data_IF_129274093524
#
_entry.id   IF_129274093524
#
_cell.length_a   1.000
_cell.length_b   1.000
_cell.length_c   1.000
_cell.angle_alpha   90.00
_cell.angle_beta   90.00
_cell.angle_gamma   90.00
#
_symmetry.space_group_name_H-M   'P 1'
#
loop_
_entity.id
_entity.type
_entity.pdbx_description
1 polymer ?
2 polymer ?
3 polymer ?
4 polymer ?
5 non-polymer ?
6 non-polymer ?
7 non-polymer ?
8 non-polymer ?
9 non-polymer ?
10 non-polymer ?
11 water ?
#
loop_
_entity_poly.entity_id
_entity_poly.type
_entity_poly.pdbx_seq_one_letter_code
_entity_poly.pdbx_strand_id
2 'polydeoxyribonucleotide' '(DC)(DG)(DG)(DC)(8OG)(DT)(DA)(DC)(DG)' ?
3 'polydeoxyribonucleotide' '(DC)(DG)(DT)(DA)' ?
4 'polydeoxyribonucleotide' '(DG)(DC)(DC)(DG)' ?
#
# COMPACT_ATOMS: atom_id res chain seq x y z
N UNK A 10 -8.40 23.98 1.34
CA UNK A 10 -8.01 22.57 1.08
C UNK A 10 -7.36 22.40 -0.31
N UNK A 11 -6.06 22.12 -0.33
CA UNK A 11 -5.38 21.95 -1.63
C UNK A 11 -5.82 20.67 -2.33
N UNK A 12 -5.62 20.66 -3.65
CA UNK A 12 -6.22 19.61 -4.47
C UNK A 12 -5.44 18.31 -4.45
N UNK A 13 -4.14 18.34 -4.18
CA UNK A 13 -3.33 17.13 -4.13
C UNK A 13 -3.15 16.64 -2.69
N UNK A 14 -3.19 15.31 -2.50
CA UNK A 14 -3.07 14.76 -1.16
C UNK A 14 -1.71 15.07 -0.56
N UNK A 15 -0.68 15.23 -1.37
CA UNK A 15 0.66 15.48 -0.85
C UNK A 15 0.85 16.90 -0.35
N UNK A 16 -0.15 17.77 -0.52
CA UNK A 16 -0.11 19.15 -0.07
C UNK A 16 -0.78 19.36 1.27
N UNK A 17 -1.25 18.30 1.90
CA UNK A 17 -1.96 18.49 3.15
C UNK A 17 -1.64 17.33 4.07
N UNK A 18 -1.61 17.56 5.38
CA UNK A 18 -1.43 16.47 6.32
C UNK A 18 -2.66 15.57 6.36
N UNK A 19 -2.42 14.26 6.35
CA UNK A 19 -3.50 13.29 6.52
C UNK A 19 -3.14 12.32 7.62
N UNK A 20 -3.77 12.43 8.79
CA UNK A 20 -3.44 11.55 9.90
C UNK A 20 -4.11 10.20 9.71
N UNK A 21 -3.61 9.26 10.49
CA UNK A 21 -4.09 7.89 10.38
C UNK A 21 -5.53 7.78 10.85
N UNK A 22 -5.85 8.43 11.95
CA UNK A 22 -7.22 8.47 12.43
C UNK A 22 -7.77 9.89 12.29
N UNK A 23 -9.06 9.99 12.05
CA UNK A 23 -9.58 11.31 11.69
C UNK A 23 -11.05 11.42 12.14
N UNK A 24 -11.77 12.37 11.56
CA UNK A 24 -13.08 12.78 12.08
C UNK A 24 -14.20 12.51 11.10
N UNK A 25 -13.95 11.73 10.05
CA UNK A 25 -14.95 11.46 9.03
C UNK A 25 -14.87 10.02 8.56
N UNK A 26 -14.67 9.12 9.52
CA UNK A 26 -14.34 7.72 9.21
C UNK A 26 -15.43 7.05 8.38
N UNK A 27 -16.70 7.19 8.80
CA UNK A 27 -17.77 6.53 8.09
C UNK A 27 -17.95 7.03 6.68
N UNK A 28 -17.83 8.34 6.50
CA UNK A 28 -17.97 8.91 5.17
C UNK A 28 -16.84 8.45 4.26
N UNK A 29 -15.61 8.44 4.77
CA UNK A 29 -14.48 8.03 3.93
C UNK A 29 -14.60 6.54 3.56
N UNK A 30 -15.05 5.72 4.51
CA UNK A 30 -15.21 4.29 4.23
C UNK A 30 -16.20 4.05 3.10
N UNK A 31 -17.31 4.80 3.08
CA UNK A 31 -18.30 4.61 2.04
C UNK A 31 -17.73 4.96 0.68
N UNK A 32 -17.04 6.09 0.60
CA UNK A 32 -16.47 6.51 -0.67
C UNK A 32 -15.42 5.50 -1.15
N UNK A 33 -14.69 4.90 -0.23
CA UNK A 33 -13.68 3.91 -0.60
C UNK A 33 -14.30 2.61 -1.10
N UNK A 34 -15.51 2.27 -0.65
CA UNK A 34 -16.23 1.14 -1.24
C UNK A 34 -16.49 1.42 -2.72
N UNK A 35 -16.97 2.62 -3.05
CA UNK A 35 -17.24 2.93 -4.44
C UNK A 35 -15.96 2.96 -5.25
N UNK A 36 -14.88 3.44 -4.65
CA UNK A 36 -13.58 3.44 -5.32
C UNK A 36 -13.16 2.03 -5.67
N UNK A 37 -13.23 1.15 -4.69
CA UNK A 37 -12.85 -0.25 -4.89
C UNK A 37 -13.71 -0.89 -5.97
N UNK A 38 -15.02 -0.64 -5.93
CA UNK A 38 -15.91 -1.21 -6.93
C UNK A 38 -15.58 -0.71 -8.33
N UNK A 39 -15.24 0.58 -8.44
CA UNK A 39 -14.80 1.12 -9.71
C UNK A 39 -13.54 0.41 -10.21
N UNK A 40 -12.60 0.12 -9.31
CA UNK A 40 -11.42 -0.62 -9.70
C UNK A 40 -11.73 -2.02 -10.19
N UNK A 41 -12.68 -2.68 -9.55
CA UNK A 41 -13.05 -4.02 -10.00
C UNK A 41 -13.64 -4.00 -11.40
N UNK A 42 -14.16 -2.86 -11.84
CA UNK A 42 -14.70 -2.76 -13.19
C UNK A 42 -13.71 -2.16 -14.18
N UNK A 43 -12.47 -1.91 -13.76
CA UNK A 43 -11.47 -1.30 -14.61
C UNK A 43 -11.61 0.20 -14.81
N UNK A 44 -12.41 0.88 -13.99
CA UNK A 44 -12.62 2.32 -14.16
C UNK A 44 -11.66 3.06 -13.25
N UNK A 45 -10.41 3.21 -13.74
CA UNK A 45 -9.35 3.78 -12.91
C UNK A 45 -9.60 5.26 -12.59
N UNK A 46 -10.21 6.01 -13.52
CA UNK A 46 -10.50 7.41 -13.25
C UNK A 46 -11.49 7.59 -12.13
N UNK A 47 -12.60 6.84 -12.18
CA UNK A 47 -13.57 6.87 -11.10
C UNK A 47 -12.94 6.44 -9.78
N UNK A 48 -12.13 5.37 -9.81
CA UNK A 48 -11.46 4.91 -8.60
C UNK A 48 -10.64 6.03 -7.98
N UNK A 49 -9.92 6.75 -8.83
CA UNK A 49 -9.08 7.83 -8.34
C UNK A 49 -9.91 8.95 -7.74
N UNK A 50 -11.01 9.34 -8.41
CA UNK A 50 -11.80 10.43 -7.83
C UNK A 50 -12.36 10.03 -6.49
N UNK A 51 -12.93 8.82 -6.38
CA UNK A 51 -13.52 8.43 -5.11
C UNK A 51 -12.45 8.30 -4.02
N UNK A 52 -11.26 7.80 -4.38
CA UNK A 52 -10.17 7.73 -3.41
C UNK A 52 -9.76 9.12 -2.95
N UNK A 53 -9.64 10.05 -3.91
CA UNK A 53 -9.24 11.42 -3.56
C UNK A 53 -10.29 12.10 -2.69
N UNK A 54 -11.58 11.93 -3.02
CA UNK A 54 -12.64 12.51 -2.21
C UNK A 54 -12.61 11.94 -0.80
N UNK A 55 -12.44 10.63 -0.68
CA UNK A 55 -12.29 10.04 0.65
C UNK A 55 -11.13 10.67 1.39
N UNK A 56 -10.00 10.85 0.70
CA UNK A 56 -8.80 11.35 1.35
C UNK A 56 -8.99 12.79 1.82
N UNK A 57 -9.74 13.58 1.07
CA UNK A 57 -10.05 14.94 1.48
C UNK A 57 -10.74 14.94 2.83
N UNK A 58 -11.71 14.05 3.01
CA UNK A 58 -12.42 13.98 4.28
C UNK A 58 -11.49 13.58 5.42
N UNK A 59 -10.53 12.69 5.14
CA UNK A 59 -9.56 12.32 6.16
C UNK A 59 -8.74 13.51 6.63
N UNK A 60 -8.56 14.51 5.77
CA UNK A 60 -7.71 15.64 6.08
C UNK A 60 -8.45 16.76 6.78
N UNK A 61 -9.78 16.66 6.89
CA UNK A 61 -10.54 17.74 7.50
C UNK A 61 -10.32 17.77 9.01
N UNK A 62 -10.44 18.95 9.61
CA UNK A 62 -10.15 19.07 11.05
C UNK A 62 -11.29 18.69 11.97
N UNK A 63 -12.48 18.39 11.43
CA UNK A 63 -13.65 18.10 12.25
C UNK A 63 -14.66 17.33 11.39
N UNK A 64 -15.71 16.80 12.00
CA UNK A 64 -16.71 16.06 11.22
C UNK A 64 -17.51 16.95 10.28
N UNK A 65 -17.76 16.42 9.09
CA UNK A 65 -18.80 16.97 8.21
C UNK A 65 -20.16 16.63 8.80
N UNK A 66 -20.96 17.67 9.06
CA UNK A 66 -22.31 17.51 9.57
C UNK A 66 -23.38 17.99 8.61
N UNK A 67 -23.04 18.85 7.66
CA UNK A 67 -24.02 19.41 6.74
C UNK A 67 -23.42 19.44 5.35
N UNK A 68 -24.29 19.31 4.36
CA UNK A 68 -23.82 19.26 2.98
C UNK A 68 -23.06 20.52 2.59
N UNK A 69 -23.43 21.68 3.15
CA UNK A 69 -22.77 22.92 2.78
C UNK A 69 -21.27 22.90 3.11
N UNK A 70 -20.84 22.05 4.03
CA UNK A 70 -19.42 21.97 4.35
C UNK A 70 -18.61 21.32 3.24
N UNK A 71 -19.24 20.70 2.25
CA UNK A 71 -18.53 20.19 1.09
C UNK A 71 -18.27 21.25 0.03
N UNK A 72 -18.92 22.39 0.13
CA UNK A 72 -18.77 23.41 -0.90
C UNK A 72 -17.32 23.87 -0.98
N UNK A 73 -16.79 23.88 -2.19
CA UNK A 73 -15.42 24.27 -2.38
C UNK A 73 -14.39 23.20 -2.10
N UNK A 74 -14.79 22.04 -1.58
CA UNK A 74 -13.79 21.00 -1.35
C UNK A 74 -13.41 20.34 -2.67
N UNK A 75 -12.13 20.13 -2.93
CA UNK A 75 -11.75 19.47 -4.18
C UNK A 75 -12.23 18.04 -4.22
N UNK A 76 -12.59 17.58 -5.42
CA UNK A 76 -12.97 16.20 -5.75
C UNK A 76 -14.35 15.84 -5.26
N UNK A 77 -15.12 16.82 -4.78
CA UNK A 77 -16.53 16.63 -4.48
C UNK A 77 -17.38 17.28 -5.56
N UNK A 78 -17.99 16.45 -6.39
CA UNK A 78 -18.97 16.88 -7.35
C UNK A 78 -20.32 16.25 -7.05
N UNK A 79 -21.13 16.09 -8.08
CA UNK A 79 -22.50 15.66 -7.85
C UNK A 79 -22.56 14.27 -7.21
N UNK A 80 -21.72 13.36 -7.66
CA UNK A 80 -21.84 11.97 -7.22
C UNK A 80 -21.34 11.81 -5.76
N UNK A 81 -20.11 12.24 -5.48
CA UNK A 81 -19.57 12.09 -4.13
C UNK A 81 -20.40 12.87 -3.12
N UNK A 82 -20.88 14.04 -3.53
CA UNK A 82 -21.69 14.85 -2.62
C UNK A 82 -23.02 14.16 -2.30
N UNK A 83 -23.60 13.45 -3.29
CA UNK A 83 -24.85 12.75 -3.04
C UNK A 83 -24.66 11.59 -2.09
N UNK A 84 -23.55 10.86 -2.25
CA UNK A 84 -23.21 9.82 -1.29
C UNK A 84 -23.17 10.39 0.13
N UNK A 85 -22.49 11.51 0.30
CA UNK A 85 -22.34 12.08 1.64
C UNK A 85 -23.71 12.55 2.14
N UNK A 86 -24.48 13.21 1.28
CA UNK A 86 -25.80 13.68 1.66
C UNK A 86 -26.66 12.56 2.22
N UNK A 87 -26.65 11.41 1.54
CA UNK A 87 -27.50 10.31 1.98
C UNK A 87 -27.03 9.75 3.30
N UNK A 88 -25.69 9.66 3.50
CA UNK A 88 -25.19 9.20 4.77
C UNK A 88 -25.56 10.17 5.90
N UNK A 89 -25.52 11.48 5.62
CA UNK A 89 -25.86 12.45 6.65
C UNK A 89 -27.34 12.41 6.98
N UNK A 90 -28.18 12.18 5.98
CA UNK A 90 -29.63 12.22 6.16
C UNK A 90 -30.21 10.91 6.68
N UNK A 91 -29.60 9.76 6.32
CA UNK A 91 -30.20 8.46 6.63
C UNK A 91 -29.26 7.47 7.28
N UNK A 92 -27.98 7.79 7.41
CA UNK A 92 -27.00 6.88 7.96
C UNK A 92 -26.57 5.78 7.02
N UNK A 93 -27.03 5.81 5.78
CA UNK A 93 -26.71 4.77 4.81
C UNK A 93 -26.90 5.36 3.43
N UNK A 94 -26.09 4.89 2.48
CA UNK A 94 -26.17 5.27 1.08
C UNK A 94 -26.60 4.05 0.26
N UNK A 95 -27.76 4.14 -0.41
CA UNK A 95 -28.29 2.95 -1.05
C UNK A 95 -27.33 2.40 -2.09
N UNK A 96 -26.65 3.28 -2.84
CA UNK A 96 -25.70 2.80 -3.84
C UNK A 96 -24.58 2.01 -3.19
N UNK A 97 -24.06 2.50 -2.06
CA UNK A 97 -22.98 1.81 -1.37
C UNK A 97 -23.46 0.45 -0.87
N UNK A 98 -24.67 0.40 -0.30
CA UNK A 98 -25.18 -0.87 0.22
C UNK A 98 -25.44 -1.86 -0.90
N UNK A 99 -25.90 -1.37 -2.05
CA UNK A 99 -26.11 -2.25 -3.20
C UNK A 99 -24.78 -2.84 -3.67
N UNK A 100 -23.73 -2.02 -3.71
CA UNK A 100 -22.41 -2.55 -4.05
C UNK A 100 -22.00 -3.62 -3.03
N UNK A 101 -22.11 -3.28 -1.74
CA UNK A 101 -21.64 -4.18 -0.69
C UNK A 101 -22.24 -5.57 -0.78
N UNK A 102 -23.53 -5.66 -1.05
CA UNK A 102 -24.18 -6.96 -1.07
C UNK A 102 -24.16 -7.62 -2.44
N UNK A 103 -23.53 -7.01 -3.44
CA UNK A 103 -23.58 -7.58 -4.78
C UNK A 103 -22.60 -8.74 -4.90
N UNK A 104 -23.03 -9.76 -5.64
CA UNK A 104 -22.21 -10.94 -5.84
C UNK A 104 -20.90 -10.57 -6.54
N UNK A 105 -20.99 -9.68 -7.52
CA UNK A 105 -19.81 -9.21 -8.22
C UNK A 105 -18.80 -8.58 -7.27
N UNK A 106 -19.24 -7.63 -6.44
CA UNK A 106 -18.30 -6.98 -5.52
C UNK A 106 -17.70 -7.98 -4.54
N UNK A 107 -18.54 -8.82 -3.94
CA UNK A 107 -18.04 -9.72 -2.90
C UNK A 107 -17.05 -10.72 -3.47
N UNK A 108 -17.30 -11.23 -4.67
CA UNK A 108 -16.40 -12.21 -5.26
C UNK A 108 -15.11 -11.56 -5.77
N UNK A 109 -15.21 -10.39 -6.38
CA UNK A 109 -13.99 -9.72 -6.83
C UNK A 109 -13.13 -9.34 -5.65
N UNK A 110 -13.75 -8.91 -4.55
CA UNK A 110 -13.01 -8.63 -3.33
C UNK A 110 -12.31 -9.88 -2.81
N UNK A 111 -13.04 -10.99 -2.73
CA UNK A 111 -12.48 -12.25 -2.24
C UNK A 111 -11.32 -12.69 -3.11
N UNK A 112 -11.50 -12.66 -4.43
CA UNK A 112 -10.45 -13.16 -5.32
C UNK A 112 -9.24 -12.22 -5.35
N UNK A 113 -9.46 -10.91 -5.46
CA UNK A 113 -8.29 -10.01 -5.58
C UNK A 113 -7.50 -9.93 -4.28
N UNK A 114 -8.13 -10.30 -3.17
CA UNK A 114 -7.45 -10.40 -1.88
C UNK A 114 -6.44 -11.53 -1.83
N UNK A 115 -6.52 -12.48 -2.74
CA UNK A 115 -5.57 -13.59 -2.78
C UNK A 115 -4.23 -13.09 -3.33
N UNK A 116 -3.15 -13.48 -2.67
CA UNK A 116 -1.80 -13.16 -3.15
C UNK A 116 -1.53 -13.90 -4.46
N UNK A 117 -1.22 -13.16 -5.52
CA UNK A 117 -1.06 -13.73 -6.84
C UNK A 117 -2.23 -13.51 -7.78
N UNK A 118 -3.32 -12.93 -7.30
CA UNK A 118 -4.52 -12.70 -8.09
C UNK A 118 -4.79 -11.20 -8.16
N UNK A 119 -4.85 -10.65 -9.37
CA UNK A 119 -5.27 -9.29 -9.59
C UNK A 119 -6.67 -9.18 -10.16
N UNK A 120 -7.05 -7.95 -10.51
CA UNK A 120 -8.39 -7.71 -11.05
C UNK A 120 -8.62 -8.53 -12.31
N UNK A 121 -7.63 -8.55 -13.20
CA UNK A 121 -7.84 -9.24 -14.47
C UNK A 121 -8.05 -10.73 -14.25
N UNK A 122 -7.28 -11.35 -13.36
CA UNK A 122 -7.47 -12.77 -13.13
C UNK A 122 -8.81 -13.03 -12.43
N UNK A 123 -9.12 -12.24 -11.40
CA UNK A 123 -10.37 -12.40 -10.65
C UNK A 123 -11.57 -12.27 -11.58
N UNK A 124 -11.51 -11.28 -12.47
CA UNK A 124 -12.62 -11.04 -13.38
C UNK A 124 -12.81 -12.21 -14.33
N UNK A 125 -11.71 -12.82 -14.79
CA UNK A 125 -11.81 -13.95 -15.71
C UNK A 125 -12.40 -15.17 -15.00
N UNK A 126 -11.99 -15.42 -13.76
CA UNK A 126 -12.59 -16.46 -12.95
C UNK A 126 -14.06 -16.18 -12.70
N UNK A 127 -14.41 -14.92 -12.42
CA UNK A 127 -15.82 -14.57 -12.20
C UNK A 127 -16.65 -14.89 -13.42
N UNK A 128 -16.16 -14.51 -14.60
CA UNK A 128 -16.91 -14.76 -15.83
C UNK A 128 -17.01 -16.25 -16.11
N UNK A 129 -16.04 -17.04 -15.67
CA UNK A 129 -16.10 -18.49 -15.80
C UNK A 129 -17.07 -19.14 -14.81
N UNK A 130 -17.66 -18.35 -13.93
CA UNK A 130 -18.63 -18.85 -12.98
C UNK A 130 -18.08 -19.20 -11.62
N UNK A 131 -16.79 -18.98 -11.36
CA UNK A 131 -16.20 -19.29 -10.08
C UNK A 131 -16.57 -18.23 -9.05
N UNK A 132 -16.79 -18.66 -7.80
CA UNK A 132 -17.30 -17.77 -6.77
C UNK A 132 -16.63 -17.92 -5.41
N UNK A 133 -16.04 -19.06 -5.07
CA UNK A 133 -15.51 -19.31 -3.74
C UNK A 133 -14.08 -19.77 -3.81
N UNK A 134 -13.38 -19.70 -2.67
CA UNK A 134 -12.01 -20.21 -2.63
C UNK A 134 -11.99 -21.70 -2.88
N UNK A 135 -13.00 -22.42 -2.42
CA UNK A 135 -13.02 -23.85 -2.70
C UNK A 135 -13.24 -24.13 -4.18
N UNK A 136 -13.97 -23.27 -4.90
CA UNK A 136 -14.02 -23.39 -6.35
C UNK A 136 -12.63 -23.36 -6.97
N UNK A 137 -11.74 -22.53 -6.43
CA UNK A 137 -10.39 -22.42 -6.98
C UNK A 137 -9.55 -23.62 -6.58
N UNK A 138 -9.71 -24.08 -5.33
CA UNK A 138 -8.94 -25.23 -4.88
C UNK A 138 -9.29 -26.49 -5.66
N UNK A 139 -10.55 -26.60 -6.11
CA UNK A 139 -10.97 -27.80 -6.84
C UNK A 139 -10.38 -27.87 -8.24
N UNK A 140 -10.02 -26.73 -8.84
CA UNK A 140 -9.46 -26.67 -10.17
C UNK A 140 -8.04 -26.09 -10.12
N UNK A 141 -7.12 -26.78 -9.43
CA UNK A 141 -5.80 -26.19 -9.19
C UNK A 141 -4.89 -26.17 -10.40
N UNK A 142 -5.28 -26.83 -11.49
CA UNK A 142 -4.51 -26.74 -12.72
C UNK A 142 -4.50 -25.33 -13.27
N UNK A 143 -5.50 -24.52 -12.92
CA UNK A 143 -5.60 -23.15 -13.39
C UNK A 143 -4.77 -22.17 -12.56
N UNK A 144 -3.91 -22.64 -11.65
CA UNK A 144 -3.26 -21.74 -10.69
C UNK A 144 -1.75 -21.70 -10.87
N UNK A 145 -1.19 -20.50 -10.77
CA UNK A 145 0.25 -20.36 -10.74
C UNK A 145 0.77 -20.79 -9.38
N UNK A 146 2.08 -21.05 -9.31
CA UNK A 146 2.70 -21.39 -8.03
C UNK A 146 2.44 -20.30 -7.00
N UNK A 147 2.52 -19.03 -7.42
CA UNK A 147 2.28 -17.93 -6.50
C UNK A 147 0.85 -17.96 -5.97
N UNK A 148 -0.11 -18.20 -6.86
CA UNK A 148 -1.51 -18.28 -6.47
C UNK A 148 -1.75 -19.48 -5.58
N UNK A 149 -1.07 -20.59 -5.84
CA UNK A 149 -1.24 -21.75 -4.97
C UNK A 149 -0.80 -21.40 -3.55
N UNK A 150 0.31 -20.70 -3.43
CA UNK A 150 0.79 -20.28 -2.11
C UNK A 150 -0.17 -19.30 -1.47
N UNK A 151 -0.66 -18.35 -2.26
CA UNK A 151 -1.61 -17.40 -1.72
C UNK A 151 -2.89 -18.06 -1.24
N UNK A 152 -3.36 -19.08 -1.95
CA UNK A 152 -4.58 -19.77 -1.56
C UNK A 152 -4.33 -20.67 -0.34
N UNK A 153 -3.22 -21.42 -0.33
CA UNK A 153 -2.92 -22.25 0.83
C UNK A 153 -2.82 -21.42 2.10
N UNK A 154 -2.18 -20.26 2.01
CA UNK A 154 -1.93 -19.43 3.18
C UNK A 154 -2.99 -18.35 3.39
N UNK A 155 -4.10 -18.44 2.66
CA UNK A 155 -5.03 -17.33 2.62
C UNK A 155 -5.57 -16.98 4.01
N UNK A 156 -5.87 -18.01 4.83
CA UNK A 156 -6.45 -17.74 6.13
C UNK A 156 -5.49 -16.94 7.00
N UNK A 157 -4.25 -17.39 7.11
CA UNK A 157 -3.26 -16.66 7.90
C UNK A 157 -3.05 -15.26 7.32
N UNK A 158 -2.99 -15.15 6.00
CA UNK A 158 -2.70 -13.85 5.39
C UNK A 158 -3.87 -12.88 5.52
N UNK A 159 -5.06 -13.39 5.86
CA UNK A 159 -6.21 -12.55 6.14
C UNK A 159 -6.26 -12.05 7.57
N UNK A 160 -5.37 -12.52 8.43
CA UNK A 160 -5.24 -12.10 9.82
C UNK A 160 -4.32 -10.89 9.90
N UNK A 161 -4.70 -9.79 10.54
CA UNK A 161 -3.79 -8.63 10.59
C UNK A 161 -2.46 -8.97 11.24
N UNK A 162 -1.39 -8.43 10.66
CA UNK A 162 -0.08 -8.41 11.29
C UNK A 162 -0.11 -7.35 12.37
N UNK A 163 0.41 -7.68 13.56
CA UNK A 163 0.37 -6.74 14.67
C UNK A 163 1.71 -6.02 14.81
N UNK A 164 1.64 -4.76 15.24
CA UNK A 164 2.88 -4.02 15.44
C UNK A 164 3.76 -4.78 16.40
N UNK A 165 3.15 -5.47 17.35
CA UNK A 165 3.94 -6.22 18.29
C UNK A 165 4.63 -7.42 17.65
N UNK A 166 4.21 -7.84 16.44
CA UNK A 166 4.89 -8.89 15.66
C UNK A 166 6.14 -8.35 14.93
N UNK A 167 6.17 -7.05 14.66
CA UNK A 167 7.09 -6.52 13.66
C UNK A 167 8.52 -6.55 14.20
N UNK A 168 8.69 -6.24 15.48
CA UNK A 168 10.03 -6.15 16.06
C UNK A 168 10.76 -7.48 15.98
N UNK A 169 10.08 -8.57 16.32
CA UNK A 169 10.72 -9.87 16.26
C UNK A 169 11.08 -10.25 14.82
N UNK A 170 10.18 -9.94 13.89
CA UNK A 170 10.45 -10.14 12.48
C UNK A 170 11.66 -9.32 12.02
N UNK A 171 11.71 -8.06 12.42
CA UNK A 171 12.84 -7.23 11.98
C UNK A 171 14.15 -7.78 12.51
N UNK A 172 14.14 -8.35 13.71
CA UNK A 172 15.37 -8.90 14.26
C UNK A 172 15.86 -10.09 13.43
N UNK A 173 14.96 -10.97 12.98
CA UNK A 173 15.44 -12.11 12.20
C UNK A 173 15.92 -11.65 10.82
N UNK A 174 15.26 -10.64 10.23
CA UNK A 174 15.74 -10.12 8.96
C UNK A 174 17.12 -9.48 9.12
N UNK A 175 17.30 -8.71 10.18
CA UNK A 175 18.58 -8.07 10.46
C UNK A 175 19.70 -9.09 10.62
N UNK A 176 19.41 -10.22 11.25
CA UNK A 176 20.42 -11.26 11.43
C UNK A 176 20.87 -11.80 10.08
N UNK A 177 19.91 -12.09 9.19
CA UNK A 177 20.28 -12.65 7.90
C UNK A 177 21.01 -11.60 7.06
N UNK A 178 20.54 -10.36 7.14
CA UNK A 178 21.16 -9.27 6.39
C UNK A 178 22.59 -9.04 6.84
N UNK A 179 22.84 -9.15 8.15
CA UNK A 179 24.17 -8.91 8.69
C UNK A 179 25.18 -9.95 8.27
N UNK A 180 24.73 -11.21 8.10
CA UNK A 180 25.60 -12.25 7.55
C UNK A 180 25.79 -12.07 6.06
N UNK A 181 24.74 -11.64 5.36
CA UNK A 181 24.85 -11.46 3.92
C UNK A 181 25.81 -10.33 3.60
N UNK A 182 25.81 -9.29 4.41
CA UNK A 182 26.63 -8.11 4.14
C UNK A 182 26.77 -7.28 5.42
N UNK A 183 27.83 -7.51 6.18
CA UNK A 183 28.03 -6.73 7.39
C UNK A 183 27.96 -5.24 7.14
N UNK A 184 27.24 -4.54 8.02
CA UNK A 184 27.05 -3.11 7.89
C UNK A 184 25.79 -2.72 7.16
N UNK A 185 25.12 -3.67 6.53
CA UNK A 185 23.87 -3.36 5.85
C UNK A 185 22.80 -3.14 6.89
N UNK A 186 21.84 -2.28 6.56
CA UNK A 186 20.82 -1.87 7.51
C UNK A 186 19.44 -2.26 7.00
N UNK A 187 18.52 -2.38 7.95
CA UNK A 187 17.13 -2.72 7.69
C UNK A 187 16.27 -1.62 8.27
N UNK A 188 15.42 -1.02 7.44
CA UNK A 188 14.53 0.05 7.87
C UNK A 188 13.08 -0.38 7.65
N UNK A 189 12.25 -0.26 8.70
CA UNK A 189 10.81 -0.51 8.58
C UNK A 189 10.15 0.59 7.75
N UNK A 190 9.41 0.19 6.72
CA UNK A 190 8.70 1.15 5.88
C UNK A 190 7.21 0.84 5.88
N UNK A 191 6.54 1.13 4.76
CA UNK A 191 5.13 0.83 4.64
C UNK A 191 4.25 1.37 5.75
N UNK A 192 3.10 0.74 5.93
CA UNK A 192 2.08 1.27 6.83
C UNK A 192 2.53 1.38 8.27
N UNK A 193 3.37 0.46 8.74
CA UNK A 193 3.82 0.57 10.13
C UNK A 193 4.67 1.81 10.34
N UNK A 194 5.45 2.24 9.34
CA UNK A 194 6.19 3.49 9.53
C UNK A 194 5.25 4.70 9.59
N UNK A 195 4.07 4.61 9.00
CA UNK A 195 3.07 5.67 9.08
C UNK A 195 2.27 5.63 10.38
N UNK A 196 2.61 4.72 11.29
CA UNK A 196 1.96 4.62 12.58
C UNK A 196 0.87 3.58 12.69
N UNK A 197 0.61 2.78 11.67
CA UNK A 197 -0.47 1.81 11.76
C UNK A 197 -0.17 0.82 12.86
N UNK A 198 -1.20 0.38 13.55
CA UNK A 198 -1.03 -0.62 14.58
C UNK A 198 -1.20 -2.04 14.05
N UNK A 199 -1.76 -2.19 12.85
CA UNK A 199 -1.88 -3.47 12.17
C UNK A 199 -1.53 -3.28 10.70
N UNK A 200 -1.29 -4.40 10.01
CA UNK A 200 -1.08 -4.32 8.58
C UNK A 200 -1.34 -5.65 7.91
N UNK A 201 -1.35 -5.57 6.57
CA UNK A 201 -1.49 -6.76 5.74
C UNK A 201 -0.15 -7.45 5.52
N UNK A 202 0.94 -6.74 5.76
CA UNK A 202 2.27 -7.28 5.57
C UNK A 202 3.24 -6.41 6.37
N UNK A 203 4.52 -6.77 6.29
CA UNK A 203 5.59 -5.92 6.81
C UNK A 203 6.51 -5.59 5.64
N UNK A 204 6.88 -4.32 5.51
CA UNK A 204 7.70 -3.82 4.41
C UNK A 204 9.04 -3.35 4.97
N UNK A 205 10.15 -3.89 4.45
CA UNK A 205 11.49 -3.54 4.92
C UNK A 205 12.32 -3.03 3.75
N UNK A 206 13.08 -1.96 4.00
CA UNK A 206 14.01 -1.39 3.03
C UNK A 206 15.44 -1.61 3.52
N UNK A 207 16.29 -2.15 2.67
CA UNK A 207 17.64 -2.57 3.03
C UNK A 207 18.64 -1.75 2.21
N UNK A 208 19.70 -1.28 2.86
CA UNK A 208 20.75 -0.58 2.13
C UNK A 208 22.07 -0.83 2.85
N UNK A 209 23.12 -0.18 2.36
CA UNK A 209 24.45 -0.25 2.95
C UNK A 209 25.08 1.13 2.78
N UNK A 210 25.83 1.63 3.79
CA UNK A 210 26.33 3.01 3.69
C UNK A 210 27.37 3.24 2.61
N UNK A 211 28.00 2.19 2.09
CA UNK A 211 29.00 2.31 1.03
C UNK A 211 28.33 2.02 -0.30
N UNK A 212 28.14 3.06 -1.10
CA UNK A 212 27.52 2.93 -2.39
C UNK A 212 28.14 1.79 -3.19
N UNK A 213 27.28 0.93 -3.73
CA UNK A 213 27.67 -0.19 -4.54
C UNK A 213 27.75 -1.50 -3.78
N UNK A 214 27.95 -1.44 -2.47
CA UNK A 214 28.10 -2.67 -1.70
C UNK A 214 26.80 -3.46 -1.65
N UNK A 215 25.66 -2.81 -1.91
CA UNK A 215 24.38 -3.49 -1.85
C UNK A 215 24.09 -4.29 -3.11
N UNK A 216 24.90 -4.17 -4.16
CA UNK A 216 24.69 -4.95 -5.36
C UNK A 216 24.71 -6.44 -5.02
N UNK A 217 23.73 -7.18 -5.55
CA UNK A 217 23.64 -8.62 -5.33
C UNK A 217 23.25 -9.05 -3.93
N UNK A 218 22.75 -8.12 -3.12
CA UNK A 218 22.48 -8.41 -1.70
C UNK A 218 21.27 -9.30 -1.50
N UNK A 219 20.17 -9.02 -2.20
CA UNK A 219 18.92 -9.68 -1.84
C UNK A 219 18.94 -11.20 -2.04
N UNK A 220 19.53 -11.73 -3.11
CA UNK A 220 19.64 -13.21 -3.19
C UNK A 220 20.35 -13.82 -2.01
N UNK A 221 21.39 -13.14 -1.53
CA UNK A 221 22.16 -13.61 -0.39
C UNK A 221 21.31 -13.61 0.88
N UNK A 222 20.48 -12.58 1.04
CA UNK A 222 19.58 -12.50 2.18
C UNK A 222 18.54 -13.60 2.10
N UNK A 223 17.93 -13.77 0.93
CA UNK A 223 16.85 -14.73 0.81
C UNK A 223 17.35 -16.14 1.04
N UNK A 224 18.58 -16.44 0.55
CA UNK A 224 19.14 -17.77 0.73
C UNK A 224 19.34 -18.08 2.19
N UNK A 225 19.78 -17.07 2.96
CA UNK A 225 20.00 -17.24 4.38
C UNK A 225 18.68 -17.39 5.14
N UNK A 226 17.67 -16.61 4.80
CA UNK A 226 16.38 -16.80 5.46
C UNK A 226 15.80 -18.16 5.15
N UNK A 227 15.93 -18.60 3.90
CA UNK A 227 15.44 -19.92 3.51
C UNK A 227 16.17 -21.02 4.26
N UNK A 228 17.47 -20.87 4.45
CA UNK A 228 18.24 -21.88 5.19
C UNK A 228 17.82 -21.96 6.65
N UNK A 229 17.37 -20.84 7.24
CA UNK A 229 16.86 -20.83 8.60
C UNK A 229 15.45 -21.40 8.72
N UNK A 230 14.83 -21.83 7.62
CA UNK A 230 13.50 -22.42 7.65
C UNK A 230 12.38 -21.40 7.79
N UNK A 231 12.66 -20.14 7.50
CA UNK A 231 11.72 -19.07 7.78
C UNK A 231 10.86 -18.69 6.58
N UNK A 232 11.15 -19.22 5.40
CA UNK A 232 10.51 -18.77 4.18
C UNK A 232 9.56 -19.86 3.72
N UNK A 233 8.27 -19.55 3.78
CA UNK A 233 7.25 -20.47 3.30
C UNK A 233 7.06 -20.35 1.80
N UNK A 234 7.27 -19.15 1.25
CA UNK A 234 7.17 -18.94 -0.18
C UNK A 234 8.06 -17.75 -0.57
N UNK A 235 8.83 -17.92 -1.63
CA UNK A 235 9.31 -16.75 -2.35
C UNK A 235 9.54 -17.09 -3.81
N UNK A 236 9.67 -16.04 -4.61
CA UNK A 236 9.71 -16.17 -6.07
C UNK A 236 10.91 -16.94 -6.57
N UNK A 237 11.92 -17.18 -5.73
CA UNK A 237 13.09 -17.93 -6.15
C UNK A 237 13.29 -19.14 -5.23
N UNK A 256 19.25 -12.54 -10.14
CA UNK A 256 19.51 -11.15 -9.75
C UNK A 256 18.22 -10.37 -9.55
N UNK A 257 18.00 -9.85 -8.34
CA UNK A 257 16.73 -9.16 -8.06
C UNK A 257 16.95 -8.21 -6.90
N UNK A 258 16.01 -7.26 -6.75
CA UNK A 258 16.09 -6.25 -5.70
C UNK A 258 14.82 -6.06 -4.89
N UNK A 259 13.74 -6.74 -5.26
CA UNK A 259 12.51 -6.75 -4.48
C UNK A 259 12.10 -8.20 -4.31
N UNK A 260 11.68 -8.57 -3.09
CA UNK A 260 11.16 -9.89 -2.80
C UNK A 260 9.81 -9.78 -2.11
N UNK A 261 8.82 -10.53 -2.60
CA UNK A 261 7.49 -10.56 -2.00
C UNK A 261 7.32 -11.97 -1.45
N UNK A 262 7.54 -12.15 -0.17
CA UNK A 262 7.59 -13.51 0.35
C UNK A 262 6.57 -13.71 1.45
N UNK A 263 6.43 -14.98 1.82
CA UNK A 263 5.60 -15.40 2.93
C UNK A 263 6.55 -16.02 3.94
N UNK A 264 6.51 -15.49 5.15
CA UNK A 264 7.41 -15.79 6.25
C UNK A 264 6.69 -16.59 7.31
N UNK A 265 7.45 -17.46 7.98
CA UNK A 265 6.99 -18.18 9.15
C UNK A 265 7.26 -17.35 10.41
N UNK A 266 6.21 -16.89 11.05
CA UNK A 266 6.32 -16.09 12.26
C UNK A 266 5.89 -16.87 13.49
N UNK A 267 6.70 -16.93 14.54
CA UNK A 267 6.30 -17.68 15.74
C UNK A 267 5.03 -17.15 16.39
N UNK A 268 4.31 -18.07 17.01
CA UNK A 268 3.11 -17.85 17.80
C UNK A 268 3.20 -18.79 18.99
N UNK A 269 2.46 -18.53 20.06
CA UNK A 269 2.45 -19.47 21.19
C UNK A 269 2.19 -20.91 20.76
N UNK A 270 3.21 -21.76 20.88
CA UNK A 270 3.04 -23.17 20.59
C UNK A 270 2.91 -23.52 19.12
N UNK A 271 3.09 -22.54 18.24
CA UNK A 271 2.89 -22.75 16.82
C UNK A 271 3.49 -21.58 16.05
N UNK A 272 2.88 -21.21 14.94
CA UNK A 272 3.38 -20.14 14.08
C UNK A 272 2.26 -19.73 13.13
N UNK A 273 2.46 -18.61 12.44
CA UNK A 273 1.52 -18.18 11.41
C UNK A 273 2.31 -17.64 10.22
N UNK A 274 1.71 -17.75 9.04
CA UNK A 274 2.27 -17.19 7.83
C UNK A 274 1.99 -15.71 7.79
N UNK A 275 3.01 -14.93 7.41
CA UNK A 275 2.93 -13.47 7.29
C UNK A 275 3.57 -13.04 5.97
N UNK A 276 2.96 -12.09 5.30
CA UNK A 276 3.59 -11.50 4.12
C UNK A 276 4.66 -10.48 4.52
N UNK A 277 5.84 -10.61 3.91
CA UNK A 277 6.95 -9.70 4.14
C UNK A 277 7.49 -9.26 2.79
N UNK A 278 7.68 -7.95 2.62
CA UNK A 278 8.32 -7.41 1.44
C UNK A 278 9.70 -6.89 1.81
N UNK A 279 10.68 -7.24 0.99
CA UNK A 279 12.04 -6.77 1.15
C UNK A 279 12.47 -6.07 -0.11
N UNK A 280 13.07 -4.88 0.03
CA UNK A 280 13.57 -4.12 -1.11
C UNK A 280 14.93 -3.58 -0.76
N UNK A 281 15.88 -3.69 -1.71
CA UNK A 281 17.24 -3.20 -1.57
C UNK A 281 17.36 -1.96 -2.43
N UNK A 282 17.98 -0.92 -1.88
CA UNK A 282 18.33 0.27 -2.66
C UNK A 282 19.76 0.70 -2.36
N UNK A 283 20.45 1.26 -3.34
CA UNK A 283 21.73 1.91 -3.02
C UNK A 283 21.50 3.13 -2.15
N UNK A 284 22.52 3.46 -1.35
CA UNK A 284 22.31 4.51 -0.35
C UNK A 284 22.03 5.85 -1.03
N UNK A 285 22.56 6.07 -2.24
CA UNK A 285 22.25 7.30 -2.98
C UNK A 285 20.76 7.44 -3.25
N UNK A 286 20.05 6.34 -3.38
CA UNK A 286 18.62 6.34 -3.69
C UNK A 286 17.77 6.16 -2.45
N UNK A 287 18.38 5.95 -1.29
CA UNK A 287 17.63 5.56 -0.11
C UNK A 287 16.52 6.57 0.22
N UNK A 288 16.74 7.89 0.15
CA UNK A 288 15.62 8.80 0.46
C UNK A 288 14.42 8.60 -0.45
N UNK A 289 14.68 8.34 -1.74
CA UNK A 289 13.60 8.13 -2.70
C UNK A 289 12.89 6.83 -2.43
N UNK A 290 13.65 5.80 -2.05
CA UNK A 290 13.04 4.50 -1.81
C UNK A 290 12.24 4.52 -0.51
N UNK A 291 12.81 5.17 0.50
CA UNK A 291 12.09 5.33 1.76
C UNK A 291 10.80 6.11 1.54
N UNK A 292 10.86 7.19 0.78
CA UNK A 292 9.64 7.96 0.50
C UNK A 292 8.63 7.10 -0.25
N UNK A 293 9.11 6.39 -1.27
CA UNK A 293 8.20 5.59 -2.07
C UNK A 293 7.54 4.47 -1.29
N UNK A 294 8.34 3.72 -0.53
CA UNK A 294 7.83 2.55 0.17
C UNK A 294 7.12 2.88 1.46
N UNK A 295 7.20 4.13 1.96
CA UNK A 295 6.44 4.49 3.13
C UNK A 295 4.98 4.84 2.80
N UNK A 296 4.68 5.22 1.57
CA UNK A 296 3.28 5.39 1.18
C UNK A 296 2.65 6.63 1.81
N UNK A 297 1.32 6.65 1.96
CA UNK A 297 0.41 5.61 1.47
C UNK A 297 0.47 5.49 -0.06
N UNK A 298 -0.19 4.44 -0.59
CA UNK A 298 -0.25 4.26 -2.03
C UNK A 298 -0.83 5.51 -2.71
N UNK A 299 -1.95 6.01 -2.20
CA UNK A 299 -2.55 7.21 -2.79
C UNK A 299 -1.64 8.42 -2.62
N UNK A 300 -1.00 8.57 -1.45
CA UNK A 300 -0.06 9.66 -1.25
C UNK A 300 1.04 9.65 -2.31
N UNK A 301 1.58 8.46 -2.63
CA UNK A 301 2.68 8.40 -3.59
C UNK A 301 2.20 8.68 -5.02
N UNK A 302 1.04 8.17 -5.42
CA UNK A 302 0.50 8.49 -6.74
C UNK A 302 0.28 9.99 -6.86
N UNK A 303 -0.30 10.60 -5.81
CA UNK A 303 -0.54 12.04 -5.82
C UNK A 303 0.76 12.84 -5.84
N UNK A 304 1.77 12.39 -5.09
CA UNK A 304 3.07 13.07 -5.09
C UNK A 304 3.74 13.00 -6.45
N UNK A 305 3.71 11.83 -7.09
CA UNK A 305 4.30 11.71 -8.42
C UNK A 305 3.52 12.53 -9.45
N UNK A 306 2.18 12.57 -9.32
CA UNK A 306 1.36 13.37 -10.20
C UNK A 306 1.65 14.86 -10.00
N UNK A 307 1.77 15.27 -8.74
CA UNK A 307 2.13 16.66 -8.44
C UNK A 307 3.48 17.02 -9.03
N UNK A 308 4.47 16.16 -8.79
CA UNK A 308 5.81 16.41 -9.27
C UNK A 308 5.80 16.67 -10.78
N UNK A 309 5.15 15.78 -11.53
CA UNK A 309 5.21 15.86 -12.99
C UNK A 309 4.34 16.99 -13.51
N UNK A 310 3.13 17.09 -13.02
CA UNK A 310 2.17 18.03 -13.59
C UNK A 310 2.37 19.44 -13.09
N UNK A 311 2.82 19.63 -11.86
CA UNK A 311 2.99 20.97 -11.32
C UNK A 311 4.43 21.44 -11.38
N UNK A 312 5.42 20.54 -11.31
CA UNK A 312 6.82 20.92 -11.23
C UNK A 312 7.63 20.48 -12.44
N UNK A 313 7.07 19.66 -13.32
CA UNK A 313 7.81 19.20 -14.48
C UNK A 313 8.94 18.26 -14.18
N UNK A 314 8.89 17.58 -13.04
CA UNK A 314 9.92 16.66 -12.60
C UNK A 314 9.33 15.27 -12.47
N UNK A 315 10.11 14.25 -12.80
CA UNK A 315 9.65 12.86 -12.82
C UNK A 315 10.18 12.14 -11.57
N UNK A 316 9.28 11.68 -10.73
CA UNK A 316 9.62 11.09 -9.44
C UNK A 316 9.35 9.60 -9.45
N UNK A 317 10.31 8.81 -8.96
CA UNK A 317 10.01 7.42 -8.68
C UNK A 317 10.81 7.01 -7.46
N UNK A 318 10.86 5.70 -7.19
CA UNK A 318 11.51 5.25 -5.97
C UNK A 318 13.01 5.20 -6.11
N UNK A 319 13.53 5.59 -7.29
CA UNK A 319 14.96 5.67 -7.53
C UNK A 319 15.50 7.09 -7.56
N UNK A 320 14.67 8.10 -7.75
CA UNK A 320 15.22 9.42 -7.98
C UNK A 320 14.19 10.39 -8.49
N UNK A 321 14.67 11.60 -8.77
CA UNK A 321 13.82 12.71 -9.18
C UNK A 321 14.52 13.38 -10.34
N UNK A 322 13.91 13.26 -11.51
CA UNK A 322 14.57 13.59 -12.78
C UNK A 322 14.03 14.88 -13.37
N UNK A 323 14.94 15.75 -13.79
CA UNK A 323 14.57 16.94 -14.53
C UNK A 323 14.74 16.65 -16.02
N UNK A 324 13.67 16.52 -16.79
CA UNK A 324 13.82 16.09 -18.18
C UNK A 324 14.29 17.20 -19.11
N UNK A 325 14.32 18.44 -18.64
CA UNK A 325 14.86 19.53 -19.46
C UNK A 325 16.37 19.62 -19.33
N UNK A 326 16.91 19.50 -18.11
CA UNK A 326 18.35 19.46 -17.91
C UNK A 326 18.93 18.07 -18.02
N UNK A 327 18.09 17.04 -18.01
CA UNK A 327 18.56 15.66 -17.98
C UNK A 327 19.48 15.43 -16.78
N UNK A 328 19.02 15.88 -15.61
CA UNK A 328 19.74 15.74 -14.36
C UNK A 328 18.86 15.13 -13.28
N UNK A 329 19.51 14.43 -12.35
CA UNK A 329 18.87 13.82 -11.19
C UNK A 329 19.20 14.63 -9.94
N UNK A 330 18.18 14.86 -9.12
CA UNK A 330 18.36 15.57 -7.86
C UNK A 330 18.97 14.64 -6.80
N UNK A 331 20.09 15.06 -6.22
CA UNK A 331 20.80 14.22 -5.25
C UNK A 331 20.28 14.56 -3.85
N UNK A 332 19.27 13.82 -3.42
CA UNK A 332 18.68 14.04 -2.11
C UNK A 332 19.42 13.28 -1.04
N UNK A 333 19.57 13.91 0.13
CA UNK A 333 20.13 13.25 1.28
C UNK A 333 19.09 12.83 2.31
N UNK A 334 17.85 13.26 2.13
CA UNK A 334 16.77 12.98 3.07
C UNK A 334 15.43 13.15 2.37
N UNK A 335 14.40 12.58 3.00
CA UNK A 335 13.04 12.88 2.57
C UNK A 335 12.76 14.38 2.63
N UNK A 336 13.23 15.04 3.70
CA UNK A 336 13.08 16.48 3.78
C UNK A 336 13.60 17.18 2.53
N UNK A 337 14.75 16.73 2.01
CA UNK A 337 15.31 17.31 0.79
C UNK A 337 14.32 17.22 -0.36
N UNK A 338 13.66 16.05 -0.49
CA UNK A 338 12.76 15.82 -1.62
C UNK A 338 11.54 16.73 -1.54
N UNK A 339 10.93 16.82 -0.35
CA UNK A 339 9.80 17.74 -0.20
C UNK A 339 10.23 19.16 -0.53
N UNK A 340 11.39 19.59 -0.04
CA UNK A 340 11.85 20.94 -0.33
C UNK A 340 12.03 21.16 -1.83
N UNK A 341 12.63 20.19 -2.52
CA UNK A 341 12.90 20.35 -3.94
C UNK A 341 11.60 20.46 -4.74
N UNK A 342 10.53 19.84 -4.25
CA UNK A 342 9.21 19.90 -4.88
C UNK A 342 8.37 21.08 -4.41
N UNK A 343 8.91 21.96 -3.57
CA UNK A 343 8.14 23.10 -3.10
C UNK A 343 6.99 22.75 -2.18
N UNK A 344 7.11 21.65 -1.42
CA UNK A 344 6.05 21.17 -0.54
C UNK A 344 6.52 21.25 0.90
N UNK A 345 5.60 21.59 1.80
CA UNK A 345 5.92 21.49 3.22
C UNK A 345 6.14 20.03 3.61
N UNK A 346 7.16 19.80 4.43
CA UNK A 346 7.48 18.43 4.85
C UNK A 346 6.31 17.83 5.63
N UNK A 347 6.02 16.56 5.33
CA UNK A 347 5.04 15.79 6.06
C UNK A 347 5.73 14.58 6.65
N UNK A 348 5.71 14.38 7.96
CA UNK A 348 6.23 13.16 8.53
C UNK A 348 5.40 11.98 8.07
N UNK A 349 5.92 10.76 8.20
CA UNK A 349 5.19 9.57 7.69
C UNK A 349 3.77 9.43 8.25
N UNK A 350 3.58 9.83 9.50
CA UNK A 350 2.27 9.69 10.11
C UNK A 350 1.24 10.67 9.55
N UNK A 351 1.65 11.66 8.76
CA UNK A 351 0.74 12.57 8.08
C UNK A 351 0.65 12.28 6.59
N UNK A 352 1.07 11.08 6.16
CA UNK A 352 1.00 10.66 4.76
C UNK A 352 -0.05 9.57 4.57
N UNK A 353 -1.03 9.51 5.46
CA UNK A 353 -2.08 8.50 5.42
C UNK A 353 -3.25 8.91 4.54
N UNK A 354 -2.91 9.34 3.34
CA UNK A 354 -3.93 9.68 2.35
C UNK A 354 -4.72 8.47 1.95
X LIG E 1 2.80 -1.08 0.22
X LIG E 1 3.84 -0.48 0.91
X LIG E 1 4.12 0.82 0.20
X LIG E 1 4.39 0.57 -1.18
X LIG E 1 2.91 1.71 0.11
X LIG E 1 2.62 2.29 1.37
X LIG E 1 3.36 2.69 -1.00
X LIG E 1 4.40 3.53 -0.57
X LIG E 1 4.02 1.70 -1.95
X LIG E 1 1.58 -0.38 -3.73
X LIG E 1 2.44 0.05 -2.83
X LIG E 1 3.08 1.25 -2.97
X LIG E 1 2.86 2.06 -4.05
X LIG E 1 2.00 1.63 -5.00
X LIG E 1 1.37 0.45 -4.86
X LIG E 1 -1.07 -2.62 5.90
X LIG E 1 -0.67 -2.56 4.46
X LIG E 1 -1.89 -2.84 3.57
X LIG E 1 0.55 -3.34 4.01
X LIG E 1 -0.38 -0.97 4.17
X LIG E 1 0.86 -0.48 3.28
X LIG E 1 0.72 1.03 3.14
X LIG E 1 2.15 -0.97 3.87
X LIG E 1 1.81 -2.12 0.88
X LIG E 1 1.11 -2.81 -0.25
X LIG E 1 2.62 -3.05 1.74
X LIG E 1 0.50 0.05 -5.80
X LIG E 1 3.49 3.12 -4.09
X LIG E 1 0.52 -1.18 1.67
X LIG F 1 4.03 -4.53 1.06
X LIG G 1 2.62 -2.96 3.91
X LIG H 1 -4.12 -10.10 -5.05
X LIG I 1 9.23 3.16 -8.39
X LIG J 1 -13.13 5.53 -15.16
X LIG K 1 15.30 10.22 4.84
X LIG L 1 -5.99 -0.13 12.65
X LIG L 1 -4.44 0.62 12.05
X LIG L 1 -3.59 -0.48 11.61
X LIG L 1 -4.79 1.46 10.91
X LIG L 1 -3.83 1.34 13.15
X LIG M 1 6.94 0.75 -4.26
X LIG M 1 7.78 0.14 -5.23
X LIG M 1 6.66 2.18 -4.67
X LIG M 1 7.85 2.95 -4.64
X LIG N 1 19.45 9.15 -6.56
X LIG N 1 18.64 9.19 -7.74
X LIG N 1 20.76 9.85 -6.88
X LIG N 1 21.17 9.45 -8.19
X LIG O 1 4.13 7.12 -16.07
#
# INVERSE_FOLDING_TARGET
GSAAASPAWMPAYACQRPTPLTHHNTGLSEALEILAEAAGFEGSEGRLLTFCRAASVLKALPSPVTTLSQLQGLPHFGEHSSRVVQELLEHGVCEEVERVRRSERYQTMKLFTQIFGVGVKTADRWYREGLRTLDDLREQPQKLTQQQKAGLQHHQDLSTPVLRSDVDALQQVVEEAVGQALPGATVTLTGGFRRGKLQGHDVDFLITHPKEGQEAGLLPRVMCRLQDQGLILYHQHQHSCCESPTRLAQQSHMDAFERSFCIFRLPQPGSWKAVRVDLVVAPVSQFPFALLGWTGSKLFQRELRRFSRKEKGLWLNSHGLFDPEQKTFFQAASEEDIFRHLGLEYLPPEQRNA
2TM O5' C5' C4' O4' C3' O3' C2' O2' C1' C5 C6 N1 C2 N3 C4 O3G PG O1G O2G O3B PB O1B O2B PA O1A O2A N4 O2 C1
MG MG
MG MG
NA NA
CL CL
CL CL
CL CL
EPE C10 S O1S O2S O3S
EDO C1 O1 C2 O2
EDO C1 O1 C2 O2
NA NA
#
